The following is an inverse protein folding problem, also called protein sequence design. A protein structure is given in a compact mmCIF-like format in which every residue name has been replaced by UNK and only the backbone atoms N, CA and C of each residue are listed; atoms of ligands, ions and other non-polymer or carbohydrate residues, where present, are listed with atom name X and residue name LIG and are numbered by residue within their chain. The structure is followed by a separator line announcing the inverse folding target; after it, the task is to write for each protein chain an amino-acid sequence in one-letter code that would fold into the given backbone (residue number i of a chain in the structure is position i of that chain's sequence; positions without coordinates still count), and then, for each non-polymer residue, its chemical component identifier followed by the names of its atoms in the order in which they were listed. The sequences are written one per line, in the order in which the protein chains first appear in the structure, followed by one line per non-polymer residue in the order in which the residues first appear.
data_IF_153821468638
#
_entry.id   IF_153821468638
#
_cell.length_a   1.000
_cell.length_b   1.000
_cell.length_c   1.000
_cell.angle_alpha   90.00
_cell.angle_beta   90.00
_cell.angle_gamma   90.00
#
_symmetry.space_group_name_H-M   'P 1'
#
loop_
_entity.id
_entity.type
_entity.pdbx_description
1 polymer ?
#
# COMPACT_ATOMS: atom_id res chain seq x y z
N UNK A 1 58.20 -8.17 24.37
CA UNK A 1 56.71 -9.12 24.15
C UNK A 1 55.48 -8.13 23.90
N UNK A 2 55.22 -8.05 25.70
CA UNK A 2 53.78 -7.35 26.26
C UNK A 2 53.71 -6.21 25.03
N UNK A 3 54.08 -5.62 24.93
CA UNK A 3 53.55 -4.14 24.21
C UNK A 3 53.11 -4.47 22.86
N UNK A 4 53.89 -5.62 21.95
CA UNK A 4 53.40 -6.14 20.57
C UNK A 4 52.34 -6.92 20.54
N UNK A 5 52.14 -7.66 21.50
CA UNK A 5 50.87 -8.44 21.82
C UNK A 5 49.54 -7.26 22.11
N UNK A 6 50.44 -6.30 23.35
CA UNK A 6 48.78 -5.02 23.49
C UNK A 6 48.66 -4.84 21.57
N UNK A 7 49.78 -4.35 20.86
CA UNK A 7 49.27 -3.79 19.69
C UNK A 7 48.38 -4.68 18.74
N UNK A 8 49.08 -6.14 18.54
CA UNK A 8 48.12 -6.96 17.71
C UNK A 8 46.91 -6.99 18.15
N UNK A 9 46.74 -7.28 19.62
CA UNK A 9 45.34 -7.22 19.52
C UNK A 9 44.42 -6.48 19.91
N UNK A 10 44.59 -5.44 19.62
CA UNK A 10 44.05 -3.68 19.10
C UNK A 10 43.94 -4.12 17.81
N UNK A 11 45.00 -3.78 17.13
CA UNK A 11 44.38 -4.25 15.53
C UNK A 11 43.47 -4.81 14.93
N UNK A 12 43.35 -6.67 15.68
CA UNK A 12 42.26 -7.37 15.52
C UNK A 12 40.89 -7.18 16.07
N UNK A 13 41.34 -6.13 17.00
CA UNK A 13 39.76 -5.65 17.16
C UNK A 13 39.06 -4.59 16.51
N UNK A 14 39.87 -4.15 15.94
CA UNK A 14 39.47 -2.94 15.08
C UNK A 14 39.20 -3.52 13.73
N UNK A 15 39.88 -4.85 13.20
CA UNK A 15 39.69 -5.13 12.30
C UNK A 15 38.25 -6.15 11.99
N UNK A 16 38.21 -6.48 13.22
CA UNK A 16 36.85 -7.88 13.34
C UNK A 16 35.58 -6.11 13.47
N UNK A 17 35.49 -5.15 14.31
CA UNK A 17 34.70 -4.03 14.41
C UNK A 17 34.57 -4.14 12.98
N UNK A 18 35.51 -3.84 12.34
CA UNK A 18 35.23 -2.63 10.89
C UNK A 18 34.66 -3.92 9.72
N UNK A 19 34.91 -5.36 10.30
CA UNK A 19 33.97 -5.91 9.61
C UNK A 19 32.43 -6.27 10.06
N UNK A 20 32.46 -6.74 10.57
CA UNK A 20 31.28 -6.40 11.81
C UNK A 20 30.14 -4.87 10.83
N UNK A 21 30.89 -3.93 11.47
CA UNK A 21 30.30 -2.74 10.70
C UNK A 21 30.10 -2.43 9.13
N UNK A 22 30.49 -3.06 8.23
CA UNK A 22 30.52 -3.35 7.31
C UNK A 22 29.96 -4.53 6.83
N UNK A 23 29.39 -5.15 6.96
CA UNK A 23 28.56 -6.41 7.09
C UNK A 23 27.45 -5.85 7.39
N UNK A 24 27.34 -5.13 8.93
CA UNK A 24 25.66 -4.31 9.14
C UNK A 24 25.65 -3.40 8.25
N UNK A 25 25.97 -2.80 8.05
CA UNK A 25 25.91 -1.60 6.57
C UNK A 25 25.20 -2.21 5.45
N UNK A 26 25.94 -3.26 4.80
CA UNK A 26 25.59 -4.21 4.17
C UNK A 26 24.37 -4.83 3.68
N UNK A 27 23.77 -5.22 4.87
CA UNK A 27 22.71 -6.31 5.59
C UNK A 27 21.34 -4.94 5.53
N UNK A 28 21.69 -4.02 5.88
CA UNK A 28 20.58 -2.62 6.25
C UNK A 28 20.44 -3.10 7.80
N UNK A 29 21.33 -3.86 8.84
CA UNK A 29 21.20 -4.36 10.31
C UNK A 29 21.14 -2.79 11.21
N UNK A 30 22.32 -1.87 10.59
CA UNK A 30 22.84 -0.69 11.32
C UNK A 30 21.46 0.20 10.89
N UNK A 31 20.75 0.42 10.03
CA UNK A 31 19.47 0.68 9.51
C UNK A 31 18.26 0.11 10.48
N UNK A 32 18.47 -1.41 10.86
CA UNK A 32 17.29 -1.25 11.65
C UNK A 32 17.40 -1.02 13.04
N UNK A 33 18.57 -1.05 13.70
CA UNK A 33 19.03 -0.79 14.98
C UNK A 33 18.68 1.10 15.08
N UNK A 34 19.12 1.38 14.14
CA UNK A 34 18.79 3.35 14.38
C UNK A 34 16.89 3.64 14.10
N UNK A 35 16.45 2.51 13.68
CA UNK A 35 15.22 2.66 13.36
C UNK A 35 14.53 2.10 14.92
N UNK A 36 14.93 1.60 15.32
CA UNK A 36 14.40 0.78 17.23
C UNK A 36 14.90 2.06 18.03
N UNK A 37 16.13 2.66 17.72
CA UNK A 37 16.66 4.28 18.48
C UNK A 37 15.59 5.11 18.02
N UNK A 38 15.67 5.29 16.84
CA UNK A 38 14.32 6.07 16.27
C UNK A 38 12.71 6.45 16.48
N UNK A 39 12.50 5.73 16.49
CA UNK A 39 11.02 5.01 17.02
C UNK A 39 10.07 6.86 17.34
N UNK A 40 11.01 7.59 17.91
CA UNK A 40 10.89 9.05 18.53
C UNK A 40 10.49 9.89 17.80
N UNK A 41 10.88 9.67 16.39
CA UNK A 41 11.41 11.22 15.84
C UNK A 41 10.80 11.34 14.52
N UNK A 42 10.58 10.21 13.68
CA UNK A 42 9.79 10.40 12.38
C UNK A 42 8.21 10.73 12.50
N UNK A 43 7.84 12.11 12.81
CA UNK A 43 6.60 12.47 12.31
C UNK A 43 6.21 12.25 11.12
N UNK A 44 4.91 11.17 11.14
CA UNK A 44 4.05 10.32 10.19
C UNK A 44 3.62 11.29 9.32
N UNK A 45 3.55 11.43 8.22
CA UNK A 45 2.94 12.71 7.54
C UNK A 45 1.65 12.13 7.61
N UNK A 46 0.36 13.32 7.29
CA UNK A 46 -1.04 13.46 7.84
C UNK A 46 -1.29 13.25 6.09
N UNK A 47 -2.13 12.24 6.45
CA UNK A 47 -2.94 12.24 4.21
C UNK A 47 -3.52 14.02 4.02
N UNK A 48 -3.20 14.65 3.22
CA UNK A 48 -4.09 15.83 2.80
C UNK A 48 -4.30 16.07 1.46
N UNK A 49 -3.82 14.74 0.95
CA UNK A 49 -4.19 14.24 -0.23
C UNK A 49 -5.54 15.04 -1.26
N UNK A 50 -6.27 14.79 -0.67
CA UNK A 50 -7.67 15.76 -1.06
C UNK A 50 -7.67 17.37 -0.98
N UNK A 51 -6.81 17.69 -0.28
CA UNK A 51 -6.12 19.40 -0.37
C UNK A 51 -5.48 19.72 -1.47
N UNK A 52 -4.48 18.78 -2.68
CA UNK A 52 -3.99 19.34 -3.44
C UNK A 52 -4.89 19.36 -5.03
N UNK A 53 -4.26 20.51 -5.29
CA UNK A 53 -4.90 20.69 -6.75
C UNK A 53 -4.77 19.52 -7.61
N UNK A 54 -3.57 19.20 -7.63
CA UNK A 54 -3.87 17.65 -8.79
C UNK A 54 -4.76 16.91 -8.62
N UNK A 55 -4.64 16.64 -7.08
CA UNK A 55 -5.98 15.40 -6.49
C UNK A 55 -7.03 15.84 -7.54
N UNK A 56 -7.87 17.10 -6.84
CA UNK A 56 -8.67 17.51 -7.51
C UNK A 56 -9.05 17.61 -8.63
N UNK A 57 -8.70 17.87 -9.67
CA UNK A 57 -8.06 17.96 -11.12
C UNK A 57 -8.31 16.41 -11.69
N UNK A 58 -7.30 15.04 -11.05
CA UNK A 58 -7.92 14.06 -11.76
C UNK A 58 -8.66 13.47 -11.43
N UNK A 59 -9.67 13.86 -9.86
CA UNK A 59 -10.63 13.48 -9.55
C UNK A 59 -11.92 14.36 -10.54
N UNK A 60 -11.69 15.01 -10.85
CA UNK A 60 -12.45 15.90 -12.35
C UNK A 60 -12.92 15.39 -13.54
N UNK A 61 -11.05 15.07 -14.04
CA UNK A 61 -10.99 13.91 -15.15
C UNK A 61 -12.08 12.62 -15.08
N UNK A 62 -12.00 11.90 -13.86
CA UNK A 62 -12.60 10.81 -13.90
C UNK A 62 -13.93 10.72 -13.49
N UNK A 63 -14.36 12.27 -13.23
CA UNK A 63 -16.22 12.23 -13.20
C UNK A 63 -16.39 12.52 -14.75
N UNK A 64 -15.56 14.11 -15.32
CA UNK A 64 -15.68 13.91 -16.53
C UNK A 64 -16.83 12.58 -17.27
N UNK A 65 -15.18 11.29 -16.74
CA UNK A 65 -15.43 10.06 -18.04
C UNK A 65 -16.68 9.29 -17.93
N UNK A 66 -16.68 8.86 -16.43
CA UNK A 66 -18.33 8.27 -15.47
C UNK A 66 -19.24 8.81 -14.75
N UNK A 67 -19.51 10.46 -15.29
CA UNK A 67 -20.20 10.86 -14.71
C UNK A 67 -21.90 10.09 -14.77
N UNK A 68 -22.96 9.89 -13.75
CA UNK A 68 -24.06 9.18 -14.41
C UNK A 68 -24.12 7.88 -15.35
N UNK A 69 -22.64 7.29 -15.08
CA UNK A 69 -22.80 6.18 -15.49
C UNK A 69 -22.70 4.98 -14.87
N UNK A 70 -22.83 3.96 -15.19
CA UNK A 70 -23.26 2.53 -14.63
C UNK A 70 -22.12 1.70 -14.98
N UNK A 71 -20.94 1.53 -14.41
CA UNK A 71 -19.61 0.74 -14.55
C UNK A 71 -19.66 -0.75 -13.98
N UNK A 72 -19.29 -1.45 -14.87
CA UNK A 72 -19.27 -3.04 -14.08
C UNK A 72 -18.68 -3.06 -13.16
N UNK A 73 -17.08 -2.71 -13.46
CA UNK A 73 -16.17 -2.96 -12.25
C UNK A 73 -15.30 -2.07 -12.28
N UNK A 74 -15.47 -1.20 -10.73
CA UNK A 74 -14.81 -0.38 -9.95
C UNK A 74 -13.71 -0.96 -9.19
N UNK A 75 -11.90 0.19 -9.88
CA UNK A 75 -11.11 -0.16 -8.78
C UNK A 75 -11.11 0.59 -8.13
N UNK A 76 -10.85 0.74 -6.67
CA UNK A 76 -10.33 1.59 -5.57
C UNK A 76 -9.05 1.01 -5.25
N UNK A 77 -7.89 2.43 -5.16
CA UNK A 77 -6.63 1.92 -4.36
C UNK A 77 -6.04 3.30 -4.57
N UNK A 78 -4.36 2.41 -4.56
CA UNK A 78 -3.15 3.57 -4.62
C UNK A 78 -2.30 3.55 -5.45
N UNK A 79 -0.76 4.19 -5.32
CA UNK A 79 -0.16 4.48 -6.33
C UNK A 79 0.21 2.56 -7.31
N UNK A 80 -0.34 1.68 -6.80
CA UNK A 80 -0.15 0.08 -6.87
C UNK A 80 -0.85 -0.02 -7.75
N UNK A 81 -2.12 0.16 -7.53
CA UNK A 81 -3.72 0.01 -8.45
C UNK A 81 -3.34 0.86 -9.47
N UNK A 82 -3.32 2.67 -9.31
CA UNK A 82 -3.62 3.12 -10.39
C UNK A 82 -2.06 2.96 -11.25
N UNK A 83 -1.34 1.99 -11.22
CA UNK A 83 0.00 1.57 -12.37
C UNK A 83 -0.66 0.96 -13.24
N UNK A 84 -1.60 0.36 -13.16
CA UNK A 84 -2.40 -0.31 -14.42
C UNK A 84 -3.08 0.43 -15.14
N UNK A 85 -3.52 1.55 -14.91
CA UNK A 85 -4.52 2.41 -16.14
C UNK A 85 -5.48 1.51 -15.61
N UNK A 86 -6.35 1.50 -16.86
CA UNK A 86 -8.07 1.49 -17.41
C UNK A 86 -7.37 0.31 -18.04
N UNK A 87 -6.97 -0.68 -17.65
CA UNK A 87 -6.11 -2.14 -18.62
C UNK A 87 -7.27 -3.52 -18.44
N UNK A 88 -8.29 -2.61 -17.86
CA UNK A 88 -8.81 -4.16 -16.82
C UNK A 88 -10.21 -4.61 -17.93
N UNK A 89 -10.55 -3.80 -19.23
CA UNK A 89 -11.26 -4.09 -19.89
C UNK A 89 -12.46 -3.08 -20.12
N UNK A 90 -13.53 -2.99 -21.23
CA UNK A 90 -14.11 -1.98 -20.97
C UNK A 90 -15.17 -1.51 -20.62
N UNK A 91 -15.44 -2.35 -19.75
CA UNK A 91 -16.49 -2.18 -18.82
C UNK A 91 -15.95 -2.01 -17.03
N UNK A 92 -15.05 -1.67 -16.97
CA UNK A 92 -13.93 -1.38 -15.87
C UNK A 92 -13.30 0.09 -15.71
N UNK A 93 -13.31 0.88 -14.36
CA UNK A 93 -12.80 1.36 -14.19
C UNK A 93 -11.90 1.68 -13.19
N UNK A 94 -10.91 2.81 -13.39
CA UNK A 94 -9.76 2.67 -12.29
C UNK A 94 -9.75 3.98 -11.66
N UNK A 95 -10.23 3.84 -10.17
CA UNK A 95 -10.32 5.07 -9.77
C UNK A 95 -9.06 5.26 -8.48
N UNK A 96 -8.15 4.29 -8.83
CA UNK A 96 -7.19 4.58 -7.76
C UNK A 96 -6.03 5.69 -8.59
N UNK A 97 -5.54 6.70 -7.06
CA UNK A 97 -4.80 7.59 -7.24
C UNK A 97 -3.33 7.58 -6.77
N UNK A 98 -1.96 7.76 -6.67
CA UNK A 98 -1.13 7.93 -6.32
C UNK A 98 -1.24 8.15 -4.89
N UNK A 99 -0.55 7.92 -4.03
CA UNK A 99 -0.50 8.61 -2.34
C UNK A 99 -2.33 8.03 -1.82
N UNK A 100 -3.13 7.77 -2.11
CA UNK A 100 -4.62 7.40 -1.73
C UNK A 100 -4.45 6.29 -0.38
N UNK A 101 -5.29 6.70 1.05
CA UNK A 101 -5.19 6.25 1.75
C UNK A 101 -6.85 5.85 2.07
N UNK A 102 -6.88 5.99 3.10
CA UNK A 102 -8.39 5.31 3.15
C UNK A 102 -9.10 7.27 3.70
N UNK A 103 -8.19 7.84 3.95
CA UNK A 103 -8.87 9.00 4.43
C UNK A 103 -9.17 10.04 3.02
N UNK A 104 -8.50 9.98 1.71
CA UNK A 104 -8.44 10.62 0.62
C UNK A 104 -9.34 9.63 -0.19
N UNK A 105 -9.67 8.25 -0.01
CA UNK A 105 -10.53 7.90 -0.72
C UNK A 105 -12.22 8.05 -0.05
N UNK A 106 -12.19 8.62 1.15
CA UNK A 106 -13.95 9.06 1.50
C UNK A 106 -13.80 10.17 0.92
N UNK A 107 -13.30 11.04 0.51
CA UNK A 107 -13.50 12.22 -0.18
C UNK A 107 -13.63 12.60 -1.74
N UNK A 108 -12.61 11.28 -2.57
CA UNK A 108 -13.61 11.01 -3.95
C UNK A 108 -14.46 10.21 -3.77
N UNK A 109 -14.85 9.36 -2.97
CA UNK A 109 -16.23 9.15 -3.08
C UNK A 109 -17.07 9.64 -2.61
N UNK A 110 -17.28 10.57 -2.04
CA UNK A 110 -17.70 11.93 -1.79
C UNK A 110 -18.12 12.96 -2.93
N UNK A 111 -17.61 13.00 -3.67
CA UNK A 111 -17.48 13.21 -5.34
C UNK A 111 -17.75 12.25 -6.53
N UNK A 112 -17.69 10.98 -6.36
CA UNK A 112 -18.22 9.72 -7.05
C UNK A 112 -19.52 9.90 -6.70
N UNK A 113 -20.35 10.06 -5.68
CA UNK A 113 -21.45 9.52 -5.32
C UNK A 113 -22.40 10.55 -5.70
N UNK A 114 -21.63 12.08 -5.85
CA UNK A 114 -22.76 13.17 -6.24
C UNK A 114 -22.90 13.44 -7.95
N UNK A 115 -22.04 12.86 -8.45
CA UNK A 115 -21.77 12.54 -10.13
C UNK A 115 -22.78 11.25 -10.18
N UNK A 116 -23.25 10.76 -9.23
CA UNK A 116 -24.02 9.84 -9.71
C UNK A 116 -23.59 8.39 -10.41
N UNK A 117 -22.11 8.16 -10.08
CA UNK A 117 -21.09 7.07 -10.56
C UNK A 117 -22.09 5.58 -10.15
N UNK A 118 -22.15 4.90 -10.51
CA UNK A 118 -22.42 3.30 -10.11
C UNK A 118 -21.29 2.17 -10.68
N UNK A 119 -21.81 1.28 -9.48
CA UNK A 119 -21.02 0.01 -10.04
C UNK A 119 -21.48 -1.25 -9.44
N UNK A 120 -21.18 -2.18 -10.61
CA UNK A 120 -21.86 -3.36 -10.14
C UNK A 120 -20.87 -3.95 -8.97
N UNK A 121 -19.63 -4.37 -9.14
CA UNK A 121 -18.45 -4.83 -8.89
C UNK A 121 -17.53 -3.72 -8.34
N UNK A 122 -17.46 -3.63 -6.98
CA UNK A 122 -15.79 -2.95 -6.81
C UNK A 122 -15.02 -3.67 -6.08
N UNK A 123 -13.66 -3.53 -6.34
CA UNK A 123 -12.23 -3.70 -5.84
C UNK A 123 -11.46 -2.90 -4.72
N UNK A 124 -11.24 -2.80 -3.84
CA UNK A 124 -10.63 -2.05 -2.68
C UNK A 124 -9.06 -2.97 -2.57
N UNK A 125 -8.23 -1.87 -2.78
CA UNK A 125 -6.81 -2.10 -2.67
C UNK A 125 -5.94 -0.63 -2.08
N UNK A 126 -6.12 -0.99 -1.07
CA UNK A 126 -6.42 0.58 -0.19
C UNK A 126 -5.21 -0.24 1.30
N UNK A 127 -4.43 1.03 2.48
CA UNK A 127 -3.71 0.34 3.60
C UNK A 127 -2.41 0.43 3.31
N UNK A 128 -0.92 0.78 2.50
CA UNK A 128 -0.09 0.44 1.89
C UNK A 128 0.13 2.28 2.47
N UNK A 129 -0.56 3.46 1.68
CA UNK A 129 -0.10 4.76 2.67
C UNK A 129 -1.23 4.71 3.71
N UNK A 130 -2.32 4.53 3.92
CA UNK A 130 -2.25 4.39 5.77
C UNK A 130 -1.12 3.68 6.77
N UNK A 131 -0.36 2.60 6.04
CA UNK A 131 1.02 2.28 6.99
C UNK A 131 2.20 3.52 7.05
N UNK A 132 1.78 4.31 6.21
CA UNK A 132 3.07 5.56 6.62
C UNK A 132 2.30 6.55 7.10
N UNK A 133 1.11 6.55 6.87
CA UNK A 133 0.54 8.12 7.36
C UNK A 133 0.10 8.09 8.77
N UNK A 134 0.18 9.49 9.66
CA UNK A 134 -0.32 9.39 10.63
C UNK A 134 -2.10 9.17 10.87
N UNK A 135 -2.36 8.38 10.78
CA UNK A 135 -3.84 7.14 10.71
C UNK A 135 -3.80 6.45 11.81
N UNK A 136 -4.80 6.47 12.78
CA UNK A 136 -4.94 5.78 13.90
C UNK A 136 -5.49 4.50 13.23
N UNK A 137 -5.45 3.47 13.87
CA UNK A 137 -6.01 2.04 13.78
C UNK A 137 -7.75 2.29 13.89
N UNK A 138 -7.94 3.08 15.03
CA UNK A 138 -9.53 2.99 15.04
C UNK A 138 -10.40 3.67 13.56
N UNK A 139 -9.46 4.64 12.93
CA UNK A 139 -10.06 5.86 12.03
C UNK A 139 -9.75 5.13 10.57
N UNK A 140 -8.57 4.06 10.56
CA UNK A 140 -8.57 3.05 9.14
C UNK A 140 -9.60 1.97 8.89
N UNK A 141 -9.97 1.56 10.46
CA UNK A 141 -10.92 0.63 10.22
C UNK A 141 -12.13 1.47 10.22
N UNK A 142 -12.84 2.13 10.88
CA UNK A 142 -14.01 3.03 10.34
C UNK A 142 -13.56 3.40 9.01
N UNK A 143 -13.06 4.54 8.55
CA UNK A 143 -12.87 4.98 7.27
C UNK A 143 -13.07 3.67 6.40
N UNK A 144 -12.84 2.23 6.28
CA UNK A 144 -12.62 1.19 5.37
C UNK A 144 -14.47 0.36 5.52
N UNK A 145 -14.98 0.71 6.56
CA UNK A 145 -16.47 0.15 7.08
C UNK A 145 -17.50 1.29 5.94
N UNK A 146 -17.10 2.77 6.14
CA UNK A 146 -17.71 3.85 5.78
C UNK A 146 -17.44 3.71 4.07
N UNK A 147 -16.09 3.47 3.56
CA UNK A 147 -16.12 2.65 1.87
C UNK A 147 -16.55 2.02 1.75
N UNK A 148 -16.78 0.61 1.98
CA UNK A 148 -17.51 -0.62 1.40
C UNK A 148 -19.25 0.59 1.59
N UNK A 149 -19.74 0.77 3.08
CA UNK A 149 -20.98 0.73 2.87
C UNK A 149 -21.21 1.98 2.04
N UNK A 150 -20.87 3.30 1.53
CA UNK A 150 -20.86 3.98 0.48
C UNK A 150 -20.98 3.14 -0.89
N UNK A 151 -19.72 2.42 -0.81
CA UNK A 151 -19.96 1.80 -2.49
C UNK A 151 -21.46 0.88 -2.38
N UNK A 152 -21.85 0.28 -1.33
CA UNK A 152 -22.74 -0.70 -1.33
C UNK A 152 -23.98 0.40 -1.74
N UNK A 153 -23.98 1.36 -1.02
CA UNK A 153 -25.89 1.99 -0.68
C UNK A 153 -25.73 2.91 -1.59
N UNK A 154 -24.65 4.07 -1.66
CA UNK A 154 -24.33 5.32 -2.88
C UNK A 154 -24.08 4.74 -4.46
N UNK A 155 -23.23 4.09 -4.33
CA UNK A 155 -23.08 3.45 -5.54
C UNK A 155 -23.69 2.23 -6.50
N UNK A 156 -24.15 1.64 -5.20
CA UNK A 156 -25.36 0.75 -5.54
C UNK A 156 -24.24 -1.35 -6.28
N UNK A 157 -23.00 -0.62 -5.64
CA UNK A 157 -22.35 -2.07 -5.63
C UNK A 157 -22.89 -3.40 -5.28
N UNK A 158 -23.25 -4.67 -5.96
CA UNK A 158 -23.97 -5.60 -5.29
C UNK A 158 -23.10 -6.84 -4.91
N UNK A 159 -21.27 -6.52 -5.35
CA UNK A 159 -19.98 -7.29 -4.89
C UNK A 159 -19.36 -6.31 -4.17
N UNK A 160 -18.35 -6.43 -3.04
CA UNK A 160 -17.15 -5.70 -2.81
C UNK A 160 -16.11 -6.99 -2.38
N UNK A 161 -15.31 -6.64 -3.07
CA UNK A 161 -14.15 -7.45 -2.63
C UNK A 161 -12.54 -6.28 -2.18
N UNK A 162 -11.61 -7.10 -0.93
CA UNK A 162 -11.00 -6.32 -0.64
C UNK A 162 -9.76 -7.24 -1.06
N UNK A 163 -8.40 -6.24 -1.31
CA UNK A 163 -7.26 -6.91 -1.27
C UNK A 163 -6.36 -6.12 0.04
N UNK A 164 -5.85 -6.96 1.12
CA UNK A 164 -5.26 -6.27 1.33
C UNK A 164 -4.34 -5.47 1.71
N UNK A 165 -3.45 -4.89 2.32
CA UNK A 165 -2.44 -3.39 1.79
C UNK A 165 -1.27 -4.65 1.21
N UNK A 166 -0.55 -3.95 0.19
CA UNK A 166 0.71 -4.64 -0.35
C UNK A 166 1.46 -4.81 0.53
N UNK A 167 2.69 -5.73 0.28
CA UNK A 167 4.24 -6.34 1.37
C UNK A 167 5.15 -5.27 0.89
N UNK A 168 4.62 -3.85 0.78
CA UNK A 168 5.57 -2.25 0.71
C UNK A 168 5.94 -2.16 1.50
N UNK A 169 6.82 -2.92 2.08
CA UNK A 169 7.76 -2.26 3.11
C UNK A 169 9.43 -1.91 3.47
N UNK A 170 9.50 -1.43 4.66
CA UNK A 170 10.65 -0.81 4.64
C UNK A 170 12.08 -1.43 4.26
N UNK A 171 11.89 -3.05 4.58
CA UNK A 171 12.71 -3.74 4.53
C UNK A 171 12.84 -4.57 3.03
N UNK A 172 11.65 -4.16 2.08
CA UNK A 172 11.97 -4.26 0.67
C UNK A 172 12.76 -2.72 0.29
N UNK A 173 11.94 -1.47 0.55
CA UNK A 173 12.24 -0.33 0.26
C UNK A 173 13.74 0.28 0.58
N UNK A 174 14.07 -0.21 1.73
CA UNK A 174 14.97 0.62 2.45
C UNK A 174 14.62 2.10 2.47
N UNK A 175 13.72 2.47 2.47
CA UNK A 175 13.11 4.11 2.56
C UNK A 175 11.76 3.77 3.42
N UNK A 176 11.56 5.03 4.42
CA UNK A 176 11.06 5.49 5.60
C UNK A 176 9.82 6.36 5.06
N UNK A 177 10.22 7.03 3.95
CA UNK A 177 9.45 8.14 3.70
C UNK A 177 8.29 7.66 2.56
N UNK A 178 8.91 6.12 2.12
CA UNK A 178 8.22 5.53 1.08
C UNK A 178 7.08 4.58 1.52
N UNK A 179 7.31 3.72 2.67
CA UNK A 179 6.97 2.30 3.08
C UNK A 179 7.04 2.44 4.42
N UNK A 180 5.93 1.45 5.40
CA UNK A 180 5.77 1.01 6.28
C UNK A 180 6.50 0.23 7.33
N UNK A 181 6.98 0.32 8.15
CA UNK A 181 7.50 -0.88 9.20
C UNK A 181 6.57 -1.95 8.42
N UNK A 182 7.54 -3.32 8.86
CA UNK A 182 6.69 -4.62 8.51
C UNK A 182 5.39 -5.02 9.17
N UNK A 183 5.71 -4.58 10.91
CA UNK A 183 4.70 -4.62 11.93
C UNK A 183 3.34 -3.81 11.64
N UNK A 184 3.92 -2.70 11.04
CA UNK A 184 2.77 -1.78 10.94
C UNK A 184 1.61 -2.35 9.94
N UNK A 185 2.62 -2.14 8.29
CA UNK A 185 2.18 -3.21 7.55
C UNK A 185 0.95 -4.40 7.59
N UNK A 186 1.82 -5.21 8.37
CA UNK A 186 1.01 -6.61 9.34
C UNK A 186 -0.43 -5.97 9.58
N UNK A 187 -0.42 -5.27 10.89
CA UNK A 187 -1.44 -4.44 11.48
C UNK A 187 -2.56 -4.53 10.61
N UNK A 188 -2.25 -3.47 9.77
CA UNK A 188 -3.18 -3.09 8.54
C UNK A 188 -3.61 -4.00 7.90
N UNK A 189 -2.76 -5.33 7.59
CA UNK A 189 -3.89 -6.05 6.51
C UNK A 189 -4.40 -6.74 7.78
N UNK A 190 -4.14 -6.99 8.57
CA UNK A 190 -5.02 -7.62 9.54
C UNK A 190 -6.48 -7.14 10.04
N UNK A 191 -6.28 -5.76 10.11
CA UNK A 191 -7.96 -4.93 10.24
C UNK A 191 -8.55 -5.25 8.78
N UNK A 192 -7.86 -4.95 8.03
CA UNK A 192 -8.33 -5.39 6.34
C UNK A 192 -9.19 -6.56 6.45
N UNK A 193 -8.42 -7.40 7.34
CA UNK A 193 -9.19 -8.81 7.18
C UNK A 193 -10.46 -8.76 8.21
N UNK A 194 -10.06 -8.26 9.35
CA UNK A 194 -11.01 -8.12 10.20
C UNK A 194 -12.19 -7.08 10.20
N UNK A 195 -11.94 -6.29 9.20
CA UNK A 195 -13.53 -5.32 8.20
C UNK A 195 -13.72 -6.06 7.58
N UNK A 196 -13.30 -6.97 6.72
CA UNK A 196 -13.88 -8.14 5.92
C UNK A 196 -14.98 -8.99 6.31
N UNK A 197 -14.67 -9.42 7.31
CA UNK A 197 -15.46 -10.32 8.55
C UNK A 197 -16.51 -9.76 9.08
N UNK A 198 -16.35 -8.33 9.47
CA UNK A 198 -17.59 -8.00 9.75
C UNK A 198 -18.43 -7.46 9.11
N UNK A 199 -17.57 -6.79 7.76
CA UNK A 199 -18.53 -6.02 7.08
C UNK A 199 -18.86 -7.11 5.51
N UNK A 200 -19.22 -8.55 6.01
CA UNK A 200 -18.77 -9.97 4.95
C UNK A 200 -18.85 -10.21 3.53
N UNK A 201 -17.52 -8.97 3.27
CA UNK A 201 -17.05 -9.14 2.04
C UNK A 201 -16.03 -10.03 2.12
N UNK A 202 -15.70 -10.84 0.59
CA UNK A 202 -14.42 -11.56 0.92
C UNK A 202 -12.88 -10.68 0.80
N UNK A 203 -12.48 -11.45 1.17
CA UNK A 203 -10.79 -11.04 0.90
C UNK A 203 -10.54 -11.73 -0.45
N UNK A 204 -9.54 -11.00 -0.82
CA UNK A 204 -9.05 -11.59 -1.82
C UNK A 204 -7.24 -11.32 -2.23
N UNK A 205 -6.59 -12.39 -1.42
CA UNK A 205 -4.92 -12.14 -0.72
C UNK A 205 -4.29 -13.39 -1.74
N UNK A 206 -4.89 -15.19 -1.95
CA UNK A 206 -4.38 -15.56 -2.68
C UNK A 206 -3.82 -15.94 -4.20
N UNK A 207 -4.50 -14.71 -5.27
CA UNK A 207 -4.37 -14.26 -6.30
C UNK A 207 -2.89 -13.22 -6.42
N UNK A 208 -2.99 -12.73 -5.53
CA UNK A 208 -1.55 -11.54 -5.23
C UNK A 208 -0.62 -12.32 -4.84
N UNK A 209 -0.51 -13.28 -4.11
CA UNK A 209 0.65 -13.89 -3.58
C UNK A 209 2.02 -14.42 -4.57
N UNK A 210 1.68 -14.52 -5.97
CA UNK A 210 3.12 -14.50 -6.88
C UNK A 210 4.18 -13.35 -6.65
N UNK A 211 3.38 -12.08 -6.36
CA UNK A 211 4.21 -10.74 -5.96
C UNK A 211 4.96 -10.96 -4.80
N UNK A 212 4.95 -11.81 -3.69
CA UNK A 212 5.93 -12.16 -2.65
C UNK A 212 6.83 -12.70 -2.26
N UNK A 213 8.35 -12.48 -1.21
CA UNK A 213 8.67 -13.50 -1.04
C UNK A 213 8.74 -13.42 0.51
N UNK A 214 7.47 -14.51 0.98
CA UNK A 214 7.04 -14.09 2.53
C UNK A 214 6.85 -12.73 2.61
N UNK A 215 7.14 -11.99 3.02
CA UNK A 215 6.58 -10.45 3.58
C UNK A 215 6.95 -9.64 2.97
N UNK A 216 7.74 -9.03 1.78
CA UNK A 216 8.04 -8.19 1.34
C UNK A 216 7.72 -8.82 -0.61
N UNK A 217 7.66 -7.35 -0.86
CA UNK A 217 7.78 -7.66 -2.40
C UNK A 217 9.13 -8.38 -3.03
N UNK A 218 8.96 -9.47 -4.12
CA UNK A 218 10.13 -9.81 -4.81
C UNK A 218 10.35 -8.52 -5.01
N UNK A 219 12.62 -9.13 -5.29
CA UNK A 219 13.09 -7.39 -5.83
C UNK A 219 12.69 -7.83 -7.52
N UNK A 220 12.64 -8.66 -7.94
CA UNK A 220 12.10 -8.32 -9.52
C UNK A 220 10.63 -7.91 -10.24
N UNK A 221 10.00 -8.28 -9.06
CA UNK A 221 8.57 -7.33 -9.58
C UNK A 221 8.48 -6.07 -8.94
N UNK A 222 9.32 -5.33 -8.25
CA UNK A 222 9.59 -3.94 -7.70
C UNK A 222 10.44 -3.09 -8.64
N UNK A 223 10.23 -1.80 -8.21
CA UNK A 223 11.47 -0.99 -8.64
C UNK A 223 12.07 0.19 -7.85
N UNK A 224 11.47 0.07 -6.45
CA UNK A 224 11.87 0.60 -5.46
C UNK A 224 11.00 0.35 -3.77
N UNK A 225 10.64 -1.61 -4.05
CA UNK A 225 10.20 -1.98 -2.87
C UNK A 225 8.72 -1.66 -2.73
N UNK A 226 7.96 -0.90 -3.28
CA UNK A 226 6.97 -0.54 -3.41
C UNK A 226 5.63 -0.76 -4.40
N UNK A 227 6.65 -0.16 -5.24
CA UNK A 227 5.93 0.30 -6.73
C UNK A 227 6.14 -0.96 -7.80
N UNK A 228 5.03 -1.33 -7.68
CA UNK A 228 5.11 -2.57 -9.25
C UNK A 228 6.25 -2.28 -10.09
N UNK A 229 7.21 -2.85 -10.81
CA UNK A 229 7.53 -2.59 -11.63
C UNK A 229 6.63 -3.16 -13.01
N UNK A 230 7.45 -3.23 -14.17
CA UNK A 230 6.77 -4.19 -15.91
C UNK A 230 6.42 -5.02 -15.25
N UNK A 231 6.96 -6.49 -14.54
CA UNK A 231 6.66 -7.33 -14.28
C UNK A 231 6.08 -7.94 -13.53
N UNK A 232 5.53 -7.09 -12.05
CA UNK A 232 4.71 -6.93 -10.63
C UNK A 232 3.69 -6.43 -11.69
N UNK A 233 3.63 -5.38 -12.29
CA UNK A 233 2.38 -4.88 -13.07
C UNK A 233 1.36 -6.29 -13.61
N UNK A 234 2.33 -7.22 -14.52
CA UNK A 234 1.65 -8.46 -15.05
C UNK A 234 1.17 -9.45 -14.52
N UNK A 235 1.73 -9.57 -13.24
CA UNK A 235 1.47 -10.50 -12.44
C UNK A 235 -0.07 -10.21 -11.88
N UNK A 236 -0.24 -8.62 -11.22
CA UNK A 236 -1.04 -8.04 -10.16
C UNK A 236 -2.58 -7.53 -11.49
N UNK A 237 -2.02 -7.55 -12.79
CA UNK A 237 -3.09 -7.83 -13.49
C UNK A 237 -3.53 -8.79 -14.04
N UNK A 238 -2.92 -9.62 -14.17
CA UNK A 238 -3.13 -11.25 -14.01
C UNK A 238 -4.17 -11.93 -12.67
N UNK A 239 -3.70 -11.39 -11.59
CA UNK A 239 -4.57 -11.72 -10.36
C UNK A 239 -5.93 -11.11 -10.80
N UNK A 240 -5.91 -9.47 -10.73
CA UNK A 240 -7.01 -9.59 -10.54
C UNK A 240 -7.64 -9.80 -11.92
N UNK A 241 -7.46 -10.45 -13.24
CA UNK A 241 -8.31 -10.42 -14.31
C UNK A 241 -9.06 -12.14 -13.90
N UNK A 242 -8.27 -12.63 -13.01
CA UNK A 242 -8.83 -14.02 -11.97
C UNK A 242 -10.17 -13.66 -11.42
N UNK A 243 -10.32 -12.86 -10.85
CA UNK A 243 -10.90 -12.14 -10.11
C UNK A 243 -12.67 -11.96 -10.91
N UNK A 244 -12.31 -11.02 -11.28
CA UNK A 244 -13.33 -10.72 -12.72
C UNK A 244 -14.23 -11.29 -13.18
N UNK A 245 -13.62 -12.91 -13.83
CA UNK A 245 -14.20 -14.29 -14.09
C UNK A 245 -14.98 -14.76 -12.95
#
# INVERSE_FOLDING_TARGET
MKKLLATISVLLNVIVLTGILGWAIKTGYLGRILVMFNETYIELPTDTLSDNPWWEDEVKYQLELTKQTKIDTCFFGDSITYGLGNTMGNDTFNFALPGMSTISQLAQLKQLTAAQVKCNKAIIALGTNDAIYRATDAEFINNMKQIISIIRTKMNAQKVLLIPSFYSTVAASHDLTLAGPLERVEKIRAFTRQVAATEKVLIVEKEIQPLYQGTVLKENVTKDGVHLNSEGRIIYRGALLKILR
#
